data_IF_851153310883
#
_entry.id   IF_851153310883
#
_cell.length_a   1.000
_cell.length_b   1.000
_cell.length_c   1.000
_cell.angle_alpha   90.00
_cell.angle_beta   90.00
_cell.angle_gamma   90.00
#
_symmetry.space_group_name_H-M   'P 1'
#
loop_
_entity.id
_entity.type
_entity.pdbx_description
1 polymer ?
#
# COMPACT_ATOMS: atom_id res chain seq x y z
N UNK A 1 -8.62 4.63 -11.51
CA UNK A 1 -8.35 3.74 -10.06
C UNK A 1 -9.20 2.08 -10.49
N UNK A 2 -8.38 0.97 -9.82
CA UNK A 2 -9.11 -0.26 -10.05
C UNK A 2 -9.21 -0.96 -8.95
N UNK A 3 -10.70 -1.87 -8.55
CA UNK A 3 -11.46 -1.81 -7.26
C UNK A 3 -11.43 -3.67 -7.63
N UNK A 4 -10.34 -4.34 -6.59
CA UNK A 4 -11.09 -6.02 -6.45
C UNK A 4 -12.47 -6.21 -5.86
N UNK A 5 -13.06 -6.52 -5.42
CA UNK A 5 -14.13 -6.95 -4.10
C UNK A 5 -14.06 -8.52 -4.05
N UNK A 6 -14.10 -9.18 -3.17
CA UNK A 6 -14.77 -10.43 -3.02
C UNK A 6 -15.75 -10.40 -1.75
N UNK A 7 -16.53 -10.83 -2.35
CA UNK A 7 -17.97 -10.73 -1.39
C UNK A 7 -18.64 -9.48 -0.71
N UNK A 8 -18.68 -8.16 -1.39
CA UNK A 8 -18.61 -6.86 -1.54
C UNK A 8 -17.96 -6.04 -0.56
N UNK A 9 -17.10 -6.49 0.19
CA UNK A 9 -15.81 -6.74 1.10
C UNK A 9 -14.47 -6.04 -0.25
N UNK A 10 -13.50 -4.65 -0.73
CA UNK A 10 -13.10 -4.33 -0.97
C UNK A 10 -11.55 -5.01 -0.23
N UNK A 11 -11.43 -5.63 -1.04
CA UNK A 11 -9.84 -7.11 -0.99
C UNK A 11 -8.66 -6.26 -1.62
N UNK A 12 -8.98 -5.26 -2.38
CA UNK A 12 -7.22 -4.46 -2.73
C UNK A 12 -8.02 -3.66 -3.61
N UNK A 13 -7.42 -2.06 -2.88
CA UNK A 13 -7.35 -0.98 -4.22
C UNK A 13 -6.57 -0.72 -4.56
N UNK A 14 -5.91 -0.55 -5.70
CA UNK A 14 -5.07 -0.10 -6.56
C UNK A 14 -5.04 1.43 -6.84
N UNK A 15 -4.00 2.55 -6.48
CA UNK A 15 -4.08 3.79 -6.94
C UNK A 15 -2.75 3.86 -7.59
N UNK A 16 -2.54 4.13 -8.96
CA UNK A 16 -1.79 4.39 -9.79
C UNK A 16 -1.68 5.98 -10.12
N UNK A 17 -0.49 7.05 -9.72
CA UNK A 17 -0.66 8.28 -10.01
C UNK A 17 0.31 8.35 -10.43
N UNK A 18 0.64 10.08 -10.93
CA UNK A 18 1.86 10.61 -11.54
C UNK A 18 2.61 12.54 -11.21
N UNK A 19 3.81 12.39 -10.94
CA UNK A 19 4.07 14.05 -10.36
C UNK A 19 4.74 13.44 -9.06
N UNK A 20 5.51 14.50 -8.91
CA UNK A 20 6.31 14.49 -7.26
C UNK A 20 5.26 15.12 -6.41
N UNK A 21 4.73 16.72 -7.26
CA UNK A 21 4.14 16.80 -5.94
C UNK A 21 3.23 16.60 -5.85
N UNK A 22 2.61 15.66 -7.22
CA UNK A 22 1.24 15.14 -5.96
C UNK A 22 1.15 13.59 -5.28
N UNK A 23 2.47 12.78 -5.48
CA UNK A 23 3.67 12.28 -4.58
C UNK A 23 4.00 12.68 -2.68
N UNK A 24 3.79 13.88 -2.95
CA UNK A 24 4.53 14.22 -1.71
C UNK A 24 2.48 14.99 -0.87
N UNK A 25 1.95 15.48 -2.07
CA UNK A 25 0.72 15.54 -0.84
C UNK A 25 -0.12 13.74 -0.51
N UNK A 26 0.48 12.95 -1.08
CA UNK A 26 -0.56 11.87 -0.91
C UNK A 26 0.61 11.13 0.48
N UNK A 27 1.58 11.70 0.45
CA UNK A 27 3.16 11.28 1.76
C UNK A 27 2.58 12.07 2.65
N UNK A 28 1.74 13.08 2.19
CA UNK A 28 1.49 13.74 3.73
C UNK A 28 0.42 13.12 4.47
N UNK A 29 -0.46 13.02 3.11
CA UNK A 29 -2.24 12.65 3.83
C UNK A 29 -1.46 11.16 4.50
N UNK A 30 -1.57 9.91 4.09
CA UNK A 30 -1.15 9.06 4.51
C UNK A 30 -0.08 9.03 5.80
N UNK A 31 0.66 9.86 5.76
CA UNK A 31 1.19 10.14 7.89
C UNK A 31 0.25 10.57 8.17
N UNK A 32 -0.61 11.30 7.92
CA UNK A 32 -1.69 11.80 8.97
C UNK A 32 -2.79 10.74 9.14
N UNK A 33 -2.89 9.55 8.58
CA UNK A 33 -4.32 8.85 8.83
C UNK A 33 -3.42 7.38 9.36
N UNK A 34 -1.97 7.29 8.76
CA UNK A 34 -1.71 5.44 9.92
C UNK A 34 -0.39 6.47 10.24
N UNK A 35 0.13 7.60 10.59
CA UNK A 35 1.41 7.41 11.23
C UNK A 35 2.53 8.36 10.55
N UNK A 36 3.66 8.33 11.04
CA UNK A 36 5.11 9.05 10.45
C UNK A 36 5.66 7.80 10.00
N UNK A 37 6.27 8.01 8.98
CA UNK A 37 6.67 6.87 8.36
C UNK A 37 8.45 6.71 9.55
N UNK A 38 8.14 5.07 9.57
CA UNK A 38 9.72 5.37 10.76
C UNK A 38 10.81 5.69 9.84
N UNK A 39 11.72 6.79 9.72
CA UNK A 39 12.74 7.46 8.68
C UNK A 39 14.18 6.97 9.37
N UNK A 40 14.41 5.19 9.19
CA UNK A 40 15.73 5.03 9.63
C UNK A 40 16.52 5.24 8.81
N UNK A 41 17.31 6.20 8.50
CA UNK A 41 18.74 6.68 7.45
C UNK A 41 19.09 5.67 7.35
N UNK A 42 19.27 5.60 6.06
CA UNK A 42 19.63 3.60 5.48
C UNK A 42 18.46 3.31 4.81
N UNK A 43 17.08 3.48 4.90
CA UNK A 43 16.01 2.44 3.99
C UNK A 43 15.99 3.84 2.85
N UNK A 44 15.98 4.88 2.50
CA UNK A 44 15.72 5.32 1.97
C UNK A 44 17.56 5.74 0.81
N UNK A 45 18.11 4.99 1.26
CA UNK A 45 19.76 4.96 0.46
C UNK A 45 19.43 4.64 -0.93
N UNK A 46 19.80 5.63 -1.84
CA UNK A 46 20.11 5.28 -3.52
C UNK A 46 19.76 4.91 -4.14
N UNK A 47 17.97 4.36 -4.48
CA UNK A 47 17.15 3.79 -5.64
C UNK A 47 16.23 5.12 -6.12
N UNK A 48 16.49 4.61 -7.56
CA UNK A 48 15.21 5.38 -8.25
C UNK A 48 13.74 5.40 -8.07
N UNK A 49 13.72 4.53 -7.03
CA UNK A 49 12.53 4.01 -6.56
C UNK A 49 12.35 3.87 -5.06
N UNK A 50 11.61 3.83 -4.13
CA UNK A 50 11.22 4.19 -3.06
C UNK A 50 10.20 3.71 -2.81
N UNK A 51 10.17 2.60 -1.60
CA UNK A 51 8.98 1.64 -0.74
C UNK A 51 8.40 2.64 0.16
N UNK A 52 7.09 2.78 0.40
CA UNK A 52 6.78 2.96 1.98
C UNK A 52 6.13 1.73 2.48
N UNK A 53 5.37 1.84 3.66
CA UNK A 53 4.74 1.13 4.25
C UNK A 53 4.33 1.30 5.24
N UNK A 54 2.77 1.41 5.46
CA UNK A 54 1.92 1.43 6.88
C UNK A 54 1.10 0.56 7.53
N UNK A 55 0.81 -0.11 8.40
CA UNK A 55 0.38 -1.17 8.61
C UNK A 55 -0.60 -0.56 9.81
N UNK A 56 -1.88 -0.66 9.39
CA UNK A 56 -2.68 0.26 10.66
C UNK A 56 -3.27 -1.43 10.95
N UNK A 57 -4.37 -1.09 11.95
CA UNK A 57 -5.03 -2.28 12.61
C UNK A 57 -5.72 -2.67 11.54
N UNK A 58 -6.76 -2.71 10.47
CA UNK A 58 -7.35 -3.26 9.66
C UNK A 58 -6.99 -3.31 8.39
N UNK A 59 -6.36 -2.61 7.86
CA UNK A 59 -5.28 -2.48 6.85
C UNK A 59 -4.63 -1.54 6.79
N UNK A 60 -3.43 -2.81 5.23
CA UNK A 60 -2.01 -2.24 5.15
C UNK A 60 -1.73 -1.11 4.17
N UNK A 61 -1.06 -0.34 3.80
CA UNK A 61 -1.11 0.61 2.87
C UNK A 61 0.66 0.63 2.54
N UNK A 62 0.84 0.27 1.07
CA UNK A 62 1.99 -0.23 0.18
C UNK A 62 2.00 1.00 -0.73
N UNK A 63 2.68 1.95 -0.82
CA UNK A 63 3.40 2.90 -2.01
C UNK A 63 4.17 2.98 -2.26
N UNK A 64 4.95 2.32 -3.40
CA UNK A 64 5.79 2.63 -4.27
C UNK A 64 5.97 3.48 -5.37
N UNK A 65 6.84 4.50 -5.02
CA UNK A 65 7.24 5.34 -6.40
C UNK A 65 8.24 5.91 -6.50
N UNK A 66 8.64 5.69 -8.01
CA UNK A 66 9.56 5.98 -8.85
C UNK A 66 10.19 7.37 -9.04
N UNK A 67 11.31 7.77 -8.81
CA UNK A 67 11.36 9.09 -9.30
C UNK A 67 11.76 9.16 -10.41
N UNK A 68 12.53 8.72 -11.23
CA UNK A 68 13.08 8.60 -12.75
C UNK A 68 11.46 8.95 -13.73
N UNK A 69 10.51 8.41 -13.17
CA UNK A 69 9.45 8.70 -14.32
C UNK A 69 8.12 9.05 -13.36
N UNK A 70 8.67 9.90 -12.14
CA UNK A 70 7.17 10.66 -11.26
C UNK A 70 6.11 9.49 -11.28
N UNK A 71 6.04 8.45 -11.18
CA UNK A 71 4.84 7.67 -11.01
C UNK A 71 5.00 6.70 -9.58
N UNK A 72 3.38 6.92 -9.04
CA UNK A 72 3.62 6.31 -8.13
C UNK A 72 2.83 5.11 -8.20
N UNK A 73 2.62 3.63 -7.36
CA UNK A 73 1.25 3.16 -7.42
C UNK A 73 1.52 2.67 -5.82
N UNK A 74 -0.06 2.38 -5.23
CA UNK A 74 -0.37 2.55 -3.53
C UNK A 74 -1.48 1.12 -3.80
N UNK A 75 -1.25 0.48 -2.80
CA UNK A 75 -1.72 -0.28 -2.39
C UNK A 75 -2.32 -0.73 -1.12
N UNK A 76 -3.76 -0.60 -1.18
CA UNK A 76 -4.43 -0.75 -0.19
C UNK A 76 -5.21 -2.11 0.39
N UNK A 77 -4.20 -3.22 1.25
CA UNK A 77 -4.85 -4.50 1.35
C UNK A 77 -5.48 -4.65 2.58
N UNK A 78 -6.84 -5.44 2.95
CA UNK A 78 -7.66 -5.28 4.37
C UNK A 78 -6.64 -6.78 5.05
N UNK A 79 -6.56 -6.79 6.20
CA UNK A 79 -6.25 -7.79 6.86
C UNK A 79 -7.01 -8.57 7.05
N UNK A 80 -7.99 -8.05 7.26
CA UNK A 80 -9.28 -9.36 7.26
C UNK A 80 -9.59 -10.26 6.06
N UNK A 81 -9.82 -9.35 5.26
CA UNK A 81 -9.64 -10.63 3.98
C UNK A 81 -8.25 -11.29 3.60
N UNK A 82 -7.02 -10.84 4.03
CA UNK A 82 -6.22 -11.83 3.69
C UNK A 82 -6.42 -13.11 4.72
N UNK A 83 -6.62 -12.60 6.29
CA UNK A 83 -6.44 -13.82 6.95
C UNK A 83 -7.93 -14.49 6.16
N UNK A 84 -8.94 -13.99 5.72
CA UNK A 84 -10.28 -15.31 5.18
C UNK A 84 -9.54 -15.45 4.40
N UNK A 85 -8.97 -15.31 3.11
CA UNK A 85 -7.96 -16.18 1.72
C UNK A 85 -7.57 -16.80 2.27
N UNK A 86 -6.57 -16.56 3.55
CA UNK A 86 -5.37 -17.73 4.06
C UNK A 86 -6.47 -18.85 4.74
N UNK A 87 -7.50 -18.62 5.31
CA UNK A 87 -8.15 -19.62 5.59
C UNK A 87 -8.91 -20.53 4.24
N UNK A 88 -9.52 -20.06 3.37
CA UNK A 88 -9.89 -20.70 2.32
C UNK A 88 -8.99 -21.55 1.27
N UNK A 89 -7.87 -20.87 1.41
CA UNK A 89 -6.85 -22.36 1.29
C UNK A 89 -6.36 -22.89 1.92
N UNK A 90 -6.77 -23.53 3.48
CA UNK A 90 -6.36 -24.44 3.95
C UNK A 90 -7.69 -25.24 3.81
N UNK A 91 -8.70 -24.73 3.49
CA UNK A 91 -10.24 -25.88 2.70
C UNK A 91 -9.65 -27.28 2.21
N UNK A 92 -8.51 -27.33 1.43
CA UNK A 92 -7.85 -28.28 0.39
C UNK A 92 -6.92 -29.31 1.38
N UNK A 93 -7.11 -29.47 1.93
CA UNK A 93 -6.31 -31.26 2.26
C UNK A 93 -6.93 -32.26 2.93
N UNK A 94 -7.31 -32.79 2.16
CA UNK A 94 -8.12 -34.43 2.68
C UNK A 94 -7.70 -35.03 1.55
#
# INVERSE_FOLDING_TARGET
MRFVTSEGKFARVIVRYRGSMTHDRILVYLQSLYGPLDRTPGQFAGGSIKFFSWTGFETDVNLRYETGTDRGIIFFESQELRRKMTESNSATVF
#
